data_IF_876185651965
#
_entry.id   IF_876185651965
#
_cell.length_a   1.000
_cell.length_b   1.000
_cell.length_c   1.000
_cell.angle_alpha   90.00
_cell.angle_beta   90.00
_cell.angle_gamma   90.00
#
_symmetry.space_group_name_H-M   'P 1'
#
loop_
_entity.id
_entity.type
_entity.pdbx_description
1 polymer ?
#
# COMPACT_ATOMS: atom_id res chain seq x y z
N UNK A 1 -1.29 8.23 0.99
CA UNK A 1 -2.13 9.27 1.91
C UNK A 1 -2.32 8.64 3.06
N UNK A 2 -2.46 9.02 4.26
CA UNK A 2 -2.09 9.25 5.69
C UNK A 2 -3.94 9.18 5.67
N UNK A 3 -4.26 8.17 6.50
CA UNK A 3 -5.62 7.92 7.67
C UNK A 3 -5.50 8.98 8.39
N UNK A 4 -4.51 9.92 8.76
CA UNK A 4 -4.11 11.09 10.09
C UNK A 4 -4.79 12.38 9.26
N UNK A 5 -4.35 12.42 7.70
CA UNK A 5 -5.01 13.81 7.46
C UNK A 5 -6.54 13.74 6.68
N UNK A 6 -7.15 12.52 6.93
CA UNK A 6 -8.25 12.48 6.37
C UNK A 6 -9.36 12.93 7.38
N UNK A 7 -10.07 13.67 7.75
CA UNK A 7 -11.09 14.10 8.72
C UNK A 7 -12.27 12.86 8.24
N UNK A 8 -12.38 12.36 9.65
CA UNK A 8 -13.29 11.29 10.09
C UNK A 8 -14.67 11.55 10.54
N UNK A 9 -14.79 13.43 10.51
CA UNK A 9 -15.94 13.77 11.44
C UNK A 9 -17.19 14.24 10.61
N UNK A 10 -16.79 13.81 9.14
CA UNK A 10 -17.11 14.45 7.93
C UNK A 10 -17.19 13.37 7.28
N UNK A 11 -18.31 12.89 6.80
CA UNK A 11 -18.55 11.71 6.05
C UNK A 11 -18.72 12.11 4.16
N UNK A 12 -18.93 13.40 4.51
CA UNK A 12 -18.76 13.65 2.57
C UNK A 12 -17.58 14.28 2.42
N UNK A 13 -16.55 14.18 2.95
CA UNK A 13 -15.54 14.78 2.75
C UNK A 13 -14.31 13.25 2.91
N UNK A 14 -14.64 12.93 4.21
CA UNK A 14 -14.02 11.36 4.33
C UNK A 14 -14.31 10.40 2.61
N UNK A 15 -15.48 10.69 2.30
CA UNK A 15 -16.04 9.45 1.01
C UNK A 15 -15.58 10.63 -0.19
N UNK A 16 -15.14 11.74 -0.23
CA UNK A 16 -14.32 12.20 -1.09
C UNK A 16 -12.95 11.80 -1.46
N UNK A 17 -12.81 12.07 0.16
CA UNK A 17 -10.91 11.56 -0.06
C UNK A 17 -10.93 10.00 -0.30
N UNK A 18 -11.67 9.08 -0.11
CA UNK A 18 -11.58 7.82 -0.35
C UNK A 18 -12.17 7.39 -1.81
N UNK A 19 -12.74 8.40 -2.32
CA UNK A 19 -12.97 8.09 -4.06
C UNK A 19 -11.57 8.42 -4.96
N UNK A 20 -10.85 9.57 -4.42
CA UNK A 20 -9.95 10.27 -4.77
C UNK A 20 -8.45 9.29 -4.63
N UNK A 21 -8.86 8.34 -3.88
CA UNK A 21 -7.46 7.28 -3.42
C UNK A 21 -7.14 6.37 -4.43
N UNK A 22 -7.91 6.09 -5.46
CA UNK A 22 -7.41 5.21 -6.54
C UNK A 22 -6.68 6.08 -7.84
N UNK A 23 -7.02 7.06 -8.24
CA UNK A 23 -6.62 8.08 -8.93
C UNK A 23 -4.79 8.44 -8.21
N UNK A 24 -5.23 8.57 -7.16
CA UNK A 24 -3.84 9.00 -6.50
C UNK A 24 -2.71 8.01 -6.69
N UNK A 25 -2.97 6.69 -6.17
CA UNK A 25 -1.95 5.63 -6.01
C UNK A 25 -1.83 4.97 -7.98
N UNK A 26 -2.73 5.00 -8.58
CA UNK A 26 -2.56 5.04 -10.09
C UNK A 26 -1.38 5.85 -10.99
N UNK A 27 -1.32 6.87 -10.13
CA UNK A 27 -0.74 8.25 -10.55
C UNK A 27 0.58 8.71 -10.01
N UNK A 28 0.46 7.78 -8.57
CA UNK A 28 1.56 7.97 -8.14
C UNK A 28 2.64 6.98 -8.65
N UNK A 29 4.44 7.99 -8.86
CA UNK A 29 5.47 7.75 -9.48
C UNK A 29 5.32 6.85 -8.99
N UNK A 30 5.69 6.29 -7.31
CA UNK A 30 5.79 5.13 -6.08
C UNK A 30 5.56 5.18 -5.31
N UNK A 31 4.53 3.98 -4.72
CA UNK A 31 4.39 4.14 -3.45
C UNK A 31 5.16 2.87 -2.57
N UNK A 32 4.92 3.67 -1.38
CA UNK A 32 6.43 2.94 -0.56
C UNK A 32 4.69 2.55 0.71
N UNK A 33 5.22 1.22 1.20
CA UNK A 33 4.86 0.59 1.97
C UNK A 33 5.38 0.20 2.99
N UNK A 34 5.60 0.61 4.85
CA UNK A 34 6.32 -0.28 5.40
C UNK A 34 5.35 -1.29 6.18
N UNK A 35 5.94 -2.78 5.81
CA UNK A 35 5.38 -3.51 6.98
C UNK A 35 6.17 -4.12 7.62
N UNK A 36 4.96 -4.36 9.33
CA UNK A 36 5.70 -5.35 10.10
C UNK A 36 5.15 -6.47 9.82
N UNK A 37 6.34 -7.54 8.70
CA UNK A 37 6.26 -8.64 8.78
C UNK A 37 7.73 -9.58 8.85
N UNK A 38 7.21 -10.67 8.57
CA UNK A 38 8.54 -11.49 8.67
C UNK A 38 9.22 -12.24 7.54
N UNK A 39 10.11 -11.54 7.16
CA UNK A 39 10.88 -11.53 5.73
C UNK A 39 10.91 -12.86 5.18
N UNK A 40 9.63 -13.61 4.23
CA UNK A 40 8.72 -14.34 3.90
C UNK A 40 8.56 -14.08 2.52
N UNK A 41 9.50 -14.71 1.48
CA UNK A 41 10.05 -14.93 0.39
C UNK A 41 8.94 -15.76 -0.35
N UNK A 42 7.70 -15.68 -1.46
CA UNK A 42 8.00 -13.95 -1.89
C UNK A 42 6.37 -13.31 -1.14
N UNK A 43 6.93 -11.78 -1.40
CA UNK A 43 5.95 -10.95 -0.60
C UNK A 43 4.87 -10.64 -0.12
N UNK A 44 3.66 -11.40 -1.24
CA UNK A 44 2.90 -11.87 -0.65
C UNK A 44 2.49 -12.64 0.66
N UNK A 45 3.33 -13.67 0.89
CA UNK A 45 3.55 -14.77 2.17
C UNK A 45 3.62 -13.83 3.18
N UNK A 46 4.73 -13.04 2.74
CA UNK A 46 4.82 -12.01 4.16
C UNK A 46 4.14 -11.09 4.00
N UNK A 47 3.04 -10.26 3.35
CA UNK A 47 2.10 -9.67 3.73
C UNK A 47 0.66 -10.03 4.35
N UNK A 48 0.32 -11.60 4.37
CA UNK A 48 -0.74 -12.24 4.42
C UNK A 48 -0.02 -12.58 6.22
N UNK A 49 -1.52 -11.95 6.76
CA UNK A 49 -1.85 -11.74 8.33
C UNK A 49 -1.03 -10.65 8.97
N UNK A 50 -0.29 -9.73 7.92
CA UNK A 50 0.23 -8.24 8.61
C UNK A 50 -1.00 -7.37 8.69
N UNK A 51 -0.24 -6.87 9.87
CA UNK A 51 -1.45 -5.31 9.81
C UNK A 51 -1.32 -4.77 8.59
N UNK A 52 -0.25 -4.53 7.70
CA UNK A 52 -1.15 -4.32 6.19
C UNK A 52 -1.86 -4.72 5.75
N UNK A 53 -2.28 -5.91 5.69
CA UNK A 53 -3.51 -6.16 4.93
C UNK A 53 -4.98 -5.81 5.78
N UNK A 54 -5.07 -5.72 6.96
CA UNK A 54 -6.03 -5.07 7.72
C UNK A 54 -6.61 -3.86 7.34
N UNK A 55 -5.54 -2.77 6.71
CA UNK A 55 -6.03 -1.36 6.26
C UNK A 55 -6.99 -1.70 5.10
N UNK A 56 -8.39 -0.84 5.78
CA UNK A 56 -9.56 -0.84 4.62
C UNK A 56 -9.28 0.13 3.04
N UNK A 57 -8.17 0.19 2.64
CA UNK A 57 -7.42 0.26 1.51
C UNK A 57 -6.50 -0.20 0.78
N UNK A 58 -6.35 -1.60 1.50
CA UNK A 58 -5.18 -2.36 0.80
C UNK A 58 -4.85 -2.43 -0.53
N UNK A 59 -6.32 -2.76 -1.00
CA UNK A 59 -6.43 -2.61 -2.27
C UNK A 59 -6.08 -1.96 -3.41
N UNK A 60 -6.49 -0.96 -2.88
CA UNK A 60 -6.33 0.39 -3.86
C UNK A 60 -4.87 0.47 -3.86
N UNK A 61 -4.28 0.85 -2.63
CA UNK A 61 -2.80 0.77 -2.55
C UNK A 61 -1.72 -0.11 -3.38
N UNK A 62 -2.43 -1.82 -3.14
CA UNK A 62 -1.29 -2.61 -3.87
C UNK A 62 -1.39 -2.47 -5.54
N UNK A 63 -2.43 -2.57 -5.57
CA UNK A 63 -3.52 -2.75 -7.21
C UNK A 63 -3.34 -1.73 -8.26
N UNK A 64 -3.55 -0.63 -7.36
CA UNK A 64 -3.92 0.52 -8.46
C UNK A 64 -2.33 1.27 -8.34
N UNK A 65 -1.56 1.11 -7.70
CA UNK A 65 0.00 1.25 -7.43
C UNK A 65 0.63 0.75 -9.16
N UNK A 66 0.66 1.55 -9.32
CA UNK A 66 1.77 0.72 -10.84
C UNK A 66 3.40 0.42 -10.58
N UNK A 67 3.83 1.14 -9.63
CA UNK A 67 5.19 1.12 -8.85
C UNK A 67 4.83 0.74 -7.41
N UNK A 68 5.33 -0.08 -6.10
CA UNK A 68 5.40 0.00 -5.21
C UNK A 68 6.48 -1.06 -4.49
N UNK A 69 6.99 -0.23 -3.63
CA UNK A 69 8.34 -0.88 -2.64
C UNK A 69 7.69 -1.21 -1.20
N UNK A 70 7.89 -2.40 -0.91
CA UNK A 70 7.35 -2.61 0.36
C UNK A 70 8.62 -2.91 0.89
N UNK A 71 8.74 -2.89 2.38
CA UNK A 71 10.18 -2.60 3.34
C UNK A 71 9.81 -3.46 4.51
N UNK A 72 9.85 -4.37 4.47
CA UNK A 72 9.92 -5.67 5.88
C UNK A 72 10.69 -5.27 6.96
N UNK A 73 10.92 -6.16 7.94
CA UNK A 73 12.04 -5.77 8.85
C UNK A 73 13.18 -6.48 8.58
N UNK A 74 13.74 -7.31 7.26
CA UNK A 74 14.73 -7.30 6.83
C UNK A 74 14.85 -7.48 5.42
N UNK A 75 14.19 -7.13 4.74
CA UNK A 75 13.50 -7.31 3.41
C UNK A 75 13.44 -6.32 2.81
N UNK A 76 13.30 -5.60 1.39
CA UNK A 76 12.39 -4.64 0.66
C UNK A 76 12.25 -5.62 -0.02
N UNK A 77 11.02 -5.22 -1.52
CA UNK A 77 10.64 -6.05 -2.14
C UNK A 77 10.12 -4.75 -2.74
N UNK A 78 10.39 -4.31 -4.58
CA UNK A 78 10.25 -3.72 -5.31
C UNK A 78 8.92 -4.40 -6.30
N UNK A 79 8.05 -3.99 -6.81
CA UNK A 79 6.88 -4.50 -7.57
C UNK A 79 6.65 -3.78 -8.48
N UNK A 80 6.82 -3.98 -9.73
CA UNK A 80 5.98 -3.00 -10.96
C UNK A 80 5.49 -4.35 -12.02
N UNK A 81 4.71 -3.29 -12.76
CA UNK A 81 3.98 -4.33 -14.12
C UNK A 81 4.71 -5.30 -14.80
N UNK A 82 6.15 -4.83 -14.72
CA UNK A 82 7.15 -5.47 -15.45
C UNK A 82 8.33 -6.45 -15.15
N UNK A 83 8.42 -6.28 -13.65
CA UNK A 83 9.60 -6.32 -13.11
C UNK A 83 9.04 -6.77 -11.28
N UNK A 84 9.57 -7.66 -10.94
CA UNK A 84 9.97 -7.88 -9.55
C UNK A 84 11.19 -8.25 -9.01
N UNK A 85 11.26 -7.27 -7.85
CA UNK A 85 12.67 -7.13 -7.39
C UNK A 85 12.91 -7.26 -5.73
N UNK A 86 14.04 -7.92 -5.01
CA UNK A 86 14.02 -7.88 -3.77
C UNK A 86 15.10 -8.33 -3.31
N UNK A 87 15.61 -7.15 -2.06
CA UNK A 87 16.71 -7.80 -1.46
C UNK A 87 16.40 -7.92 0.45
#
# INVERSE_FOLDING_TARGET
>A
VDSLCIVHDDNDLLQNAIKSMGEIYRNSILTIAVVSASAAFPLHLDLKGSKYESRAWIYQERLLSTRALYITKSMAYYHCSKHEWSE
#
